data_IF_850204458426
#
_entry.id   IF_850204458426
#
_cell.length_a   1.000
_cell.length_b   1.000
_cell.length_c   1.000
_cell.angle_alpha   90.00
_cell.angle_beta   90.00
_cell.angle_gamma   90.00
#
_symmetry.space_group_name_H-M   'P 1'
#
loop_
_entity.id
_entity.type
_entity.pdbx_description
1 polymer ?
#
# COMPACT_ATOMS: atom_id res chain seq x y z
N UNK A 1 -4.70 24.31 -34.50
CA UNK A 1 -5.61 24.25 -33.24
C UNK A 1 -5.97 22.29 -32.69
N UNK A 2 -5.18 22.08 -31.91
CA UNK A 2 -4.97 20.59 -31.88
C UNK A 2 -6.17 21.09 -30.28
N UNK A 3 -6.81 19.74 -30.42
CA UNK A 3 -7.43 19.68 -29.18
C UNK A 3 -7.09 18.69 -28.27
N UNK A 4 -6.59 19.74 -26.91
CA UNK A 4 -6.33 19.02 -25.39
C UNK A 4 -7.04 17.36 -25.33
N UNK A 5 -6.30 16.65 -25.02
CA UNK A 5 -6.78 15.15 -24.66
C UNK A 5 -6.54 15.14 -23.47
N UNK A 6 -7.40 14.97 -22.62
CA UNK A 6 -7.13 14.35 -21.18
C UNK A 6 -6.92 12.95 -21.24
N UNK A 7 -6.47 12.06 -20.84
CA UNK A 7 -6.26 10.59 -20.40
C UNK A 7 -6.35 10.61 -19.37
N UNK A 8 -7.77 10.07 -19.23
CA UNK A 8 -8.36 9.38 -17.77
C UNK A 8 -7.81 7.99 -17.46
N UNK A 9 -6.91 8.21 -16.42
CA UNK A 9 -6.11 6.86 -16.64
C UNK A 9 -7.27 5.88 -15.77
N UNK A 10 -7.94 5.09 -15.98
CA UNK A 10 -8.68 3.98 -15.10
C UNK A 10 -7.68 3.13 -14.84
N UNK A 11 -7.95 3.30 -13.24
CA UNK A 11 -7.74 2.01 -12.31
C UNK A 11 -8.91 1.52 -12.09
N UNK A 12 -8.76 -0.20 -12.97
CA UNK A 12 -9.65 -1.18 -12.33
C UNK A 12 -9.21 -1.73 -11.11
N UNK A 13 -9.27 -2.35 -10.10
CA UNK A 13 -8.76 -3.22 -9.17
C UNK A 13 -9.13 -4.36 -9.52
N UNK A 14 -8.78 -5.13 -9.55
CA UNK A 14 -8.68 -6.86 -10.11
C UNK A 14 -8.48 -7.82 -8.77
N UNK A 15 -10.01 -8.69 -8.95
CA UNK A 15 -10.18 -9.63 -8.53
C UNK A 15 -9.41 -10.25 -7.06
N UNK A 16 -10.13 -10.31 -6.12
CA UNK A 16 -10.14 -10.75 -4.69
C UNK A 16 -10.72 -12.47 -4.62
N UNK A 17 -9.58 -13.34 -4.36
CA UNK A 17 -9.84 -14.52 -4.14
C UNK A 17 -9.55 -15.15 -2.72
N UNK A 18 -10.71 -15.20 -2.03
CA UNK A 18 -10.75 -16.05 -0.55
C UNK A 18 -9.72 -17.22 -0.81
N UNK A 19 -8.66 -17.51 0.39
CA UNK A 19 -8.28 -18.89 0.78
C UNK A 19 -8.38 -18.42 2.16
N UNK A 20 -9.56 -19.46 2.93
CA UNK A 20 -9.29 -19.97 4.11
C UNK A 20 -8.64 -21.15 4.53
N UNK A 21 -7.48 -21.34 5.47
CA UNK A 21 -6.68 -21.96 5.66
C UNK A 21 -5.75 -22.19 6.96
N UNK A 22 -6.59 -22.81 8.18
CA UNK A 22 -6.05 -22.59 9.24
C UNK A 22 -4.68 -23.61 9.31
N UNK A 23 -3.59 -23.21 9.17
CA UNK A 23 -2.74 -24.60 9.55
C UNK A 23 -1.42 -23.32 10.00
N UNK A 24 -0.73 -23.08 10.98
CA UNK A 24 0.70 -22.90 11.59
C UNK A 24 1.72 -23.26 10.75
N UNK A 25 1.76 -23.32 9.55
CA UNK A 25 3.16 -23.84 8.79
C UNK A 25 3.87 -22.27 8.68
N UNK A 26 5.32 -23.02 9.80
CA UNK A 26 6.32 -21.98 8.81
C UNK A 26 6.60 -21.95 7.83
N UNK A 27 6.07 -20.73 7.04
CA UNK A 27 6.55 -20.34 5.53
C UNK A 27 7.72 -20.39 5.53
N UNK A 28 8.38 -21.46 4.94
CA UNK A 28 9.84 -21.92 4.66
C UNK A 28 9.56 -20.68 3.03
N UNK A 29 9.98 -19.38 3.22
CA UNK A 29 10.13 -18.44 2.75
C UNK A 29 11.51 -19.05 1.19
N UNK A 30 11.30 -19.29 -0.29
CA UNK A 30 11.91 -19.54 -0.85
C UNK A 30 13.18 -18.23 -0.95
N UNK A 31 14.74 -18.45 -0.64
CA UNK A 31 15.49 -17.47 -0.94
C UNK A 31 15.13 -16.73 -1.67
N UNK A 32 14.39 -16.63 -2.70
CA UNK A 32 14.73 -16.08 -4.06
C UNK A 32 13.58 -15.25 -4.35
N UNK A 33 12.58 -15.17 -3.53
CA UNK A 33 11.63 -14.00 -3.24
C UNK A 33 11.61 -13.07 -2.85
N UNK A 34 11.27 -11.82 -3.83
CA UNK A 34 11.60 -10.09 -3.38
C UNK A 34 10.94 -10.08 -2.16
N UNK A 35 11.83 -9.73 -1.04
CA UNK A 35 11.11 -8.86 0.30
C UNK A 35 10.45 -7.74 -0.06
N UNK A 36 9.18 -8.16 -0.41
CA UNK A 36 7.88 -6.76 -0.77
C UNK A 36 7.94 -5.46 0.14
N UNK A 37 8.51 -4.67 0.59
CA UNK A 37 7.37 -3.67 1.79
C UNK A 37 6.67 -2.61 0.76
N UNK A 38 5.49 -2.47 1.93
CA UNK A 38 4.45 -1.97 1.49
C UNK A 38 4.83 -0.71 2.29
N UNK A 39 3.80 0.21 1.61
CA UNK A 39 4.06 1.89 2.40
C UNK A 39 2.71 2.60 2.21
N UNK A 40 1.93 2.81 2.90
CA UNK A 40 0.51 3.75 2.67
C UNK A 40 0.87 4.66 3.70
N UNK A 41 0.56 6.09 2.84
CA UNK A 41 0.23 7.25 3.44
C UNK A 41 -1.01 7.99 3.27
N UNK A 42 -1.11 8.56 4.05
CA UNK A 42 -3.23 9.76 3.76
C UNK A 42 -2.42 10.65 4.47
N UNK A 43 -2.67 11.99 3.90
CA UNK A 43 -2.04 13.34 4.10
C UNK A 43 -3.35 14.40 4.14
N UNK A 44 -4.12 14.99 5.25
CA UNK A 44 -4.88 16.01 4.91
C UNK A 44 -3.93 18.06 5.32
N UNK A 45 -4.68 18.88 4.34
CA UNK A 45 -4.17 20.34 4.88
C UNK A 45 -5.30 21.21 4.62
N UNK A 46 -5.63 22.48 5.69
CA UNK A 46 -6.08 23.24 5.91
C UNK A 46 -5.44 24.59 6.34
N UNK A 47 -5.84 25.26 6.48
CA UNK A 47 -5.63 27.27 6.46
C UNK A 47 -4.67 26.93 8.18
N UNK A 48 -4.62 25.83 8.48
CA UNK A 48 -4.04 25.90 9.98
C UNK A 48 -2.85 24.77 10.20
N UNK A 49 -2.79 24.07 8.79
CA UNK A 49 -1.39 23.68 8.64
C UNK A 49 -1.73 22.27 7.72
N UNK A 50 -0.55 21.58 7.38
CA UNK A 50 -1.04 20.15 6.97
C UNK A 50 -0.15 18.84 7.64
N UNK A 51 -1.00 17.69 8.09
CA UNK A 51 -0.03 16.28 8.39
C UNK A 51 -0.26 15.09 7.99
N UNK A 52 0.70 14.06 8.19
CA UNK A 52 0.68 12.79 7.14
C UNK A 52 0.86 12.13 7.99
N UNK A 53 0.03 11.23 7.85
CA UNK A 53 -0.18 9.79 8.09
C UNK A 53 0.71 8.80 7.44
N UNK A 54 1.25 7.71 7.82
CA UNK A 54 2.10 6.58 7.14
C UNK A 54 2.43 5.59 8.06
N UNK A 55 2.01 4.16 7.28
CA UNK A 55 1.65 2.83 7.80
C UNK A 55 3.25 2.33 6.96
N UNK A 56 4.13 1.74 7.93
CA UNK A 56 5.04 0.65 7.08
C UNK A 56 4.86 -0.70 7.12
N UNK A 57 4.82 -1.51 5.85
CA UNK A 57 4.25 -2.92 6.58
C UNK A 57 5.97 -3.83 5.76
N UNK A 58 6.66 -4.45 6.83
CA UNK A 58 7.86 -5.18 6.01
C UNK A 58 7.20 -6.61 5.66
N UNK A 59 8.31 -6.95 5.18
CA UNK A 59 7.73 -8.31 4.24
C UNK A 59 7.97 -9.36 5.29
N UNK A 60 7.99 -9.27 6.32
CA UNK A 60 7.78 -10.48 7.77
C UNK A 60 5.87 -9.71 8.19
N UNK A 61 5.53 -8.95 7.74
CA UNK A 61 4.20 -8.29 8.23
C UNK A 61 4.10 -7.59 9.30
N UNK A 62 5.59 -7.60 10.28
CA UNK A 62 5.74 -6.35 11.12
C UNK A 62 4.70 -5.00 10.73
N UNK A 63 4.01 -4.20 11.13
CA UNK A 63 3.33 -2.62 10.78
C UNK A 63 4.03 -1.88 11.77
N UNK A 64 4.52 -0.97 10.98
CA UNK A 64 4.79 0.25 12.14
C UNK A 64 4.02 1.79 11.80
N UNK A 65 3.45 2.58 12.60
CA UNK A 65 2.89 3.82 12.04
C UNK A 65 3.04 5.12 12.55
N UNK A 66 3.01 5.81 12.02
CA UNK A 66 4.00 7.69 11.93
C UNK A 66 2.90 8.33 11.37
N UNK A 67 2.49 9.86 12.56
CA UNK A 67 1.83 10.93 11.66
C UNK A 67 3.02 11.50 12.14
N UNK A 68 3.06 13.00 11.96
CA UNK A 68 3.54 14.47 11.76
C UNK A 68 2.95 15.07 11.24
N UNK A 69 2.41 16.69 11.93
CA UNK A 69 1.88 17.62 11.81
C UNK A 69 2.88 19.06 11.56
#
# INVERSE_FOLDING_TARGET
>A
MDPFVAEEEQLQPSKTSKIQGSARSKVVRPENQPQQWQIFSDGSSNASGAGVGCVLITPDGFKMEKATR
#
